data_IF_118638248198
#
_entry.id   IF_118638248198
#
_cell.length_a   1.000
_cell.length_b   1.000
_cell.length_c   1.000
_cell.angle_alpha   90.00
_cell.angle_beta   90.00
_cell.angle_gamma   90.00
#
_symmetry.space_group_name_H-M   'P 1'
#
loop_
_entity.id
_entity.type
_entity.pdbx_description
1 polymer ?
#
# COMPACT_ATOMS: atom_id res chain seq x y z
N UNK A 1 59.27 -28.78 -7.18
CA UNK A 1 59.33 -29.27 -5.65
C UNK A 1 58.45 -28.50 -5.20
N UNK A 2 57.40 -29.09 -4.55
CA UNK A 2 56.91 -30.27 -3.76
C UNK A 2 55.32 -30.16 -4.07
N UNK A 3 54.69 -30.75 -4.28
CA UNK A 3 53.63 -32.39 -4.08
C UNK A 3 53.06 -32.34 -2.80
N UNK A 4 51.83 -32.80 -3.16
CA UNK A 4 50.78 -33.37 -2.06
C UNK A 4 49.80 -32.93 -1.88
N UNK A 5 48.43 -33.08 -1.93
CA UNK A 5 47.92 -34.36 -2.25
C UNK A 5 46.22 -34.60 -1.86
N UNK A 6 46.19 -35.12 -3.25
CA UNK A 6 44.26 -35.35 -3.35
C UNK A 6 43.60 -35.82 -1.89
N UNK A 7 42.30 -35.87 -1.79
CA UNK A 7 41.21 -36.94 -1.10
C UNK A 7 40.04 -36.75 -2.02
N UNK A 8 39.61 -37.83 -2.44
CA UNK A 8 38.24 -38.18 -2.94
C UNK A 8 37.55 -38.50 -2.27
N UNK A 9 35.76 -38.88 -2.75
CA UNK A 9 34.92 -39.26 -2.31
C UNK A 9 33.59 -38.08 -2.09
N UNK A 10 32.80 -38.32 -3.09
CA UNK A 10 31.76 -39.51 -3.15
C UNK A 10 31.30 -40.87 -2.88
N UNK A 11 29.60 -40.41 -2.15
CA UNK A 11 28.47 -41.41 -2.24
C UNK A 11 26.99 -40.19 -2.08
N UNK A 12 26.08 -40.51 -3.18
CA UNK A 12 24.91 -41.58 -3.41
C UNK A 12 23.82 -39.89 -2.99
N UNK A 13 23.19 -40.05 -4.04
CA UNK A 13 22.00 -40.78 -4.38
C UNK A 13 20.61 -40.90 -3.52
N UNK A 14 19.48 -39.64 -3.98
CA UNK A 14 18.38 -40.30 -3.47
C UNK A 14 17.34 -39.46 -4.34
N UNK A 15 16.23 -40.30 -5.48
CA UNK A 15 15.78 -39.77 -5.94
C UNK A 15 14.35 -40.83 -5.17
N UNK A 16 13.40 -39.98 -5.46
CA UNK A 16 12.31 -40.88 -5.03
C UNK A 16 11.10 -39.99 -5.94
N UNK A 17 10.61 -40.63 -7.22
CA UNK A 17 9.32 -40.21 -7.95
C UNK A 17 7.76 -40.53 -7.07
N UNK A 18 7.24 -39.76 -7.95
CA UNK A 18 5.61 -39.88 -7.14
C UNK A 18 5.11 -40.05 -8.13
N UNK A 19 4.50 -40.38 -8.92
CA UNK A 19 3.37 -41.24 -9.82
C UNK A 19 2.31 -41.09 -9.41
N UNK A 20 1.56 -40.53 -9.54
CA UNK A 20 -0.45 -40.80 -9.37
C UNK A 20 -0.56 -40.87 -10.56
N UNK A 21 -1.20 -42.53 -10.82
CA UNK A 21 -1.63 -42.94 -11.66
C UNK A 21 -3.33 -43.08 -11.27
N UNK A 22 -4.30 -42.51 -11.83
CA UNK A 22 -5.54 -42.66 -11.63
C UNK A 22 -6.59 -44.23 -11.53
N UNK A 23 -7.35 -44.02 -10.91
CA UNK A 23 -8.33 -44.96 -10.78
C UNK A 23 -9.97 -44.66 -11.06
N UNK A 24 -10.34 -45.07 -11.92
CA UNK A 24 -11.64 -44.52 -12.17
C UNK A 24 -12.24 -46.26 -12.73
N UNK A 25 -12.92 -47.15 -11.90
CA UNK A 25 -13.80 -48.28 -12.97
C UNK A 25 -15.45 -48.18 -11.81
N UNK A 26 -16.14 -47.87 -12.63
CA UNK A 26 -17.91 -48.00 -12.37
C UNK A 26 -18.54 -49.60 -12.31
N UNK A 27 -19.52 -49.75 -11.93
CA UNK A 27 -20.45 -50.48 -12.18
C UNK A 27 -20.25 -52.18 -11.19
N UNK A 28 -20.88 -52.73 -10.66
CA UNK A 28 -22.05 -52.97 -10.57
C UNK A 28 -22.56 -55.08 -11.09
N UNK A 29 -23.10 -55.51 -10.00
CA UNK A 29 -23.79 -56.55 -9.45
C UNK A 29 -23.68 -58.37 -10.05
N UNK A 30 -24.04 -59.39 -9.59
CA UNK A 30 -24.87 -60.12 -9.19
C UNK A 30 -24.03 -61.42 -8.23
N UNK A 31 -25.34 -61.77 -7.40
CA UNK A 31 -25.31 -62.97 -6.90
C UNK A 31 -24.57 -64.27 -7.14
N UNK A 32 -23.83 -65.27 -6.38
CA UNK A 32 -25.38 -65.99 -5.00
C UNK A 32 -24.62 -66.98 -4.11
N UNK A 33 -25.09 -67.14 -2.79
CA UNK A 33 -25.19 -68.18 -2.35
C UNK A 33 -23.79 -68.76 -1.52
N UNK A 34 -23.62 -69.07 -0.28
CA UNK A 34 -24.21 -70.21 0.72
C UNK A 34 -23.63 -69.96 2.26
N UNK A 35 -24.92 -70.32 2.83
CA UNK A 35 -24.69 -70.30 4.65
C UNK A 35 -23.63 -71.08 5.12
N UNK A 36 -23.70 -69.98 6.66
CA UNK A 36 -23.46 -71.25 7.83
C UNK A 36 -23.67 -70.13 9.15
N UNK A 37 -24.63 -70.25 9.96
CA UNK A 37 -25.04 -69.51 11.06
C UNK A 37 -23.81 -69.12 11.97
N UNK A 38 -23.93 -67.84 12.47
CA UNK A 38 -23.94 -67.85 13.83
C UNK A 38 -24.39 -66.54 14.73
N UNK A 39 -25.31 -67.13 15.65
CA UNK A 39 -25.98 -66.27 16.45
C UNK A 39 -25.15 -64.71 17.45
N UNK A 40 -25.45 -64.06 17.41
CA UNK A 40 -24.81 -62.89 17.92
C UNK A 40 -25.36 -61.54 18.12
N UNK A 41 -26.40 -61.62 18.94
CA UNK A 41 -26.65 -60.20 19.60
C UNK A 41 -26.65 -58.89 19.11
N UNK A 42 -28.13 -58.36 18.81
CA UNK A 42 -27.91 -57.32 17.94
C UNK A 42 -28.10 -55.87 18.89
N UNK A 43 -26.93 -54.83 19.19
CA UNK A 43 -27.21 -54.05 19.53
C UNK A 43 -27.84 -52.36 19.36
N UNK A 44 -29.16 -52.57 20.32
CA UNK A 44 -30.05 -51.85 19.94
C UNK A 44 -29.24 -50.64 21.37
N UNK A 45 -28.65 -49.70 20.66
CA UNK A 45 -27.87 -48.32 21.09
C UNK A 45 -28.15 -47.29 20.20
N UNK A 46 -28.08 -47.78 18.65
CA UNK A 46 -27.55 -46.26 17.67
C UNK A 46 -28.87 -45.71 16.83
N UNK A 47 -29.93 -45.99 17.51
CA UNK A 47 -31.20 -45.84 16.54
C UNK A 47 -31.89 -44.18 17.66
N UNK A 48 -31.22 -44.23 18.60
CA UNK A 48 -31.54 -42.78 19.47
C UNK A 48 -30.95 -41.50 19.11
N UNK A 49 -29.95 -41.47 18.81
CA UNK A 49 -29.21 -39.96 18.32
C UNK A 49 -29.95 -39.53 16.84
N UNK A 50 -30.02 -40.75 16.13
CA UNK A 50 -30.95 -40.69 14.26
C UNK A 50 -31.48 -40.12 14.34
N UNK A 51 -32.60 -40.15 15.00
CA UNK A 51 -33.76 -39.83 15.10
C UNK A 51 -34.11 -38.69 16.13
N UNK A 52 -32.75 -37.93 16.51
CA UNK A 52 -33.24 -37.15 17.52
C UNK A 52 -32.33 -35.37 16.49
N UNK A 53 -32.20 -35.71 15.88
CA UNK A 53 -31.30 -34.86 15.05
C UNK A 53 -32.12 -34.91 13.85
N UNK A 54 -32.68 -35.82 13.11
CA UNK A 54 -33.84 -35.58 12.19
C UNK A 54 -35.23 -34.62 12.25
N UNK A 55 -35.33 -35.26 14.03
CA UNK A 55 -36.14 -33.73 14.76
C UNK A 55 -36.18 -32.95 15.00
N UNK A 56 -34.84 -32.37 15.06
CA UNK A 56 -34.29 -30.81 15.39
C UNK A 56 -34.65 -30.10 14.27
N UNK A 57 -34.13 -31.20 12.89
CA UNK A 57 -34.08 -30.66 11.05
C UNK A 57 -35.75 -30.21 11.08
N UNK A 58 -36.49 -31.50 11.54
CA UNK A 58 -37.78 -31.42 10.97
C UNK A 58 -38.65 -29.87 11.71
N UNK A 59 -37.89 -29.31 12.87
CA UNK A 59 -38.59 -28.15 13.45
C UNK A 59 -38.12 -27.30 12.86
N UNK A 60 -36.77 -26.90 12.68
CA UNK A 60 -35.98 -26.15 11.87
C UNK A 60 -37.28 -25.36 10.23
N UNK A 61 -37.35 -26.62 10.12
CA UNK A 61 -38.17 -26.85 8.56
C UNK A 61 -39.46 -26.32 8.81
N UNK A 62 -40.36 -26.59 9.75
CA UNK A 62 -41.59 -26.70 10.01
C UNK A 62 -41.84 -24.93 10.13
N UNK A 63 -40.95 -24.37 10.93
CA UNK A 63 -41.66 -23.01 11.31
C UNK A 63 -40.30 -22.16 11.36
N UNK A 64 -39.50 -21.83 9.93
CA UNK A 64 -38.69 -21.01 9.59
C UNK A 64 -38.41 -19.44 9.90
N UNK A 65 -40.18 -18.95 9.69
CA UNK A 65 -40.25 -17.73 9.78
C UNK A 65 -39.59 -17.44 11.77
N UNK A 66 -40.29 -18.03 12.64
CA UNK A 66 -40.23 -18.16 14.23
C UNK A 66 -38.39 -18.04 14.60
N UNK A 67 -37.70 -19.29 13.85
CA UNK A 67 -36.65 -19.27 14.34
C UNK A 67 -35.58 -17.81 14.20
N UNK A 68 -36.31 -17.82 12.73
CA UNK A 68 -35.89 -16.33 11.64
C UNK A 68 -35.89 -14.97 12.52
N UNK A 69 -37.47 -15.31 13.21
CA UNK A 69 -37.74 -13.68 14.35
C UNK A 69 -36.92 -13.88 15.45
N UNK A 70 -37.10 -15.12 16.14
CA UNK A 70 -35.97 -15.54 17.41
C UNK A 70 -34.68 -14.86 17.19
N UNK A 71 -34.15 -15.92 16.31
CA UNK A 71 -32.19 -15.53 15.47
C UNK A 71 -32.18 -13.92 15.87
N UNK A 72 -33.33 -13.04 14.85
CA UNK A 72 -33.29 -11.98 14.64
C UNK A 72 -33.16 -10.75 15.80
N UNK A 73 -34.32 -11.59 16.65
CA UNK A 73 -34.81 -10.64 17.59
C UNK A 73 -33.47 -11.04 18.82
N UNK A 74 -32.88 -12.03 19.02
CA UNK A 74 -31.56 -12.18 19.67
C UNK A 74 -30.03 -11.15 19.47
N UNK A 75 -30.08 -10.98 17.56
CA UNK A 75 -29.02 -10.46 17.22
C UNK A 75 -29.38 -8.71 17.85
N UNK A 76 -30.82 -8.66 17.47
CA UNK A 76 -31.01 -6.97 17.77
C UNK A 76 -30.61 -7.00 19.31
N UNK A 77 -31.56 -7.76 19.93
CA UNK A 77 -31.05 -7.58 21.57
C UNK A 77 -29.47 -7.44 22.11
N UNK A 78 -28.73 -8.16 21.76
CA UNK A 78 -27.55 -8.28 21.67
C UNK A 78 -26.63 -6.71 20.71
N UNK A 79 -27.25 -6.33 20.12
CA UNK A 79 -26.71 -4.99 19.37
C UNK A 79 -26.79 -3.78 20.44
N UNK A 80 -28.30 -3.79 21.29
CA UNK A 80 -28.81 -2.99 22.05
C UNK A 80 -28.01 -2.95 23.40
N UNK A 81 -28.33 -4.16 24.39
CA UNK A 81 -27.51 -4.60 24.82
C UNK A 81 -26.00 -3.60 25.01
N UNK A 82 -25.16 -4.52 23.81
CA UNK A 82 -23.66 -3.81 23.33
C UNK A 82 -23.74 -2.10 23.36
N UNK A 83 -25.25 -1.39 22.80
CA UNK A 83 -24.69 0.17 22.95
C UNK A 83 -25.01 0.60 24.04
N UNK A 84 -25.75 0.14 25.06
CA UNK A 84 -26.27 0.99 26.37
C UNK A 84 -25.01 0.17 27.20
N UNK A 85 -24.10 -0.63 27.30
CA UNK A 85 -23.18 -0.58 27.97
C UNK A 85 -22.11 0.16 27.70
N UNK A 86 -22.17 0.34 26.16
CA UNK A 86 -21.04 1.65 25.53
C UNK A 86 -21.35 2.69 26.31
N UNK A 87 -22.62 3.42 25.78
CA UNK A 87 -23.01 4.36 26.57
C UNK A 87 -22.63 4.88 28.00
N UNK A 88 -22.76 3.19 28.78
CA UNK A 88 -22.42 3.02 30.11
C UNK A 88 -20.60 3.21 30.27
N UNK A 89 -19.88 3.12 29.24
CA UNK A 89 -19.16 3.11 29.77
C UNK A 89 -18.16 2.35 30.28
N UNK A 90 -18.90 1.09 30.01
CA UNK A 90 -18.56 -0.79 29.89
C UNK A 90 -17.63 -0.57 28.64
N UNK A 91 -16.59 -1.57 28.74
CA UNK A 91 -15.83 -1.48 27.71
C UNK A 91 -15.86 -3.09 27.08
N UNK A 92 -16.75 -2.93 26.01
CA UNK A 92 -17.49 -4.94 25.47
C UNK A 92 -17.09 -5.21 24.64
N UNK A 93 -15.87 -4.88 23.94
CA UNK A 93 -14.98 -5.01 23.16
C UNK A 93 -14.02 -4.75 23.79
N UNK A 94 -13.24 -5.88 24.85
CA UNK A 94 -11.88 -5.43 25.39
C UNK A 94 -11.18 -5.95 24.40
N UNK A 95 -10.65 -5.74 23.54
CA UNK A 95 -9.82 -5.70 22.68
C UNK A 95 -8.63 -6.25 23.28
N UNK A 96 -8.44 -7.13 24.44
CA UNK A 96 -7.02 -7.33 25.10
C UNK A 96 -6.34 -7.92 24.17
N UNK A 97 -5.20 -7.49 23.07
CA UNK A 97 -4.30 -8.25 22.74
C UNK A 97 -3.25 -8.59 23.25
N UNK A 98 -3.12 -8.66 24.16
CA UNK A 98 -2.15 -9.19 25.06
C UNK A 98 -1.70 -10.72 24.82
N UNK A 99 -2.54 -11.14 23.77
CA UNK A 99 -2.59 -12.51 22.99
C UNK A 99 -2.52 -12.75 22.05
N UNK A 100 -2.11 -11.21 21.41
CA UNK A 100 -1.74 -11.73 19.61
C UNK A 100 -0.74 -12.59 19.42
N UNK A 101 -0.82 -13.85 19.13
CA UNK A 101 0.05 -14.68 18.41
C UNK A 101 1.28 -14.04 17.95
N UNK A 102 1.58 -12.66 17.81
CA UNK A 102 2.99 -12.36 17.83
C UNK A 102 3.21 -11.32 18.91
N UNK A 103 3.50 -11.37 20.23
CA UNK A 103 3.63 -10.72 21.04
C UNK A 103 5.25 -10.14 20.91
N UNK A 104 5.60 -8.72 19.95
CA UNK A 104 6.45 -8.34 20.12
C UNK A 104 7.23 -7.89 20.85
N UNK A 105 6.41 -7.20 22.13
CA UNK A 105 6.51 -5.82 23.21
C UNK A 105 7.65 -5.70 23.56
N UNK A 106 8.71 -6.94 23.85
CA UNK A 106 10.06 -7.26 24.48
C UNK A 106 11.29 -7.48 23.42
N UNK A 107 10.58 -7.89 21.98
CA UNK A 107 11.20 -7.93 20.90
C UNK A 107 12.23 -6.94 20.52
N UNK A 108 13.43 -7.31 20.22
CA UNK A 108 14.14 -5.64 19.93
C UNK A 108 14.60 -5.82 19.08
N UNK A 109 13.89 -5.85 17.80
CA UNK A 109 14.08 -5.36 16.24
C UNK A 109 12.36 -4.25 16.41
N UNK A 110 11.26 -5.03 17.13
CA UNK A 110 10.27 -4.21 17.68
C UNK A 110 10.86 -3.10 18.39
N UNK A 111 11.22 -2.91 19.26
CA UNK A 111 11.87 -1.75 20.33
C UNK A 111 12.94 -1.06 19.33
N UNK A 112 13.47 -1.12 18.79
CA UNK A 112 14.54 -0.29 17.89
C UNK A 112 13.80 -0.31 17.10
N UNK A 113 12.85 -0.80 16.35
CA UNK A 113 11.68 0.27 15.36
C UNK A 113 10.61 1.10 15.80
N UNK A 114 10.46 0.87 17.03
CA UNK A 114 9.14 1.80 18.07
C UNK A 114 9.99 2.82 18.14
N UNK A 115 11.37 3.03 18.52
CA UNK A 115 12.68 3.74 19.77
C UNK A 115 12.60 4.56 17.85
N UNK A 116 12.79 4.23 16.91
CA UNK A 116 12.87 4.76 15.62
C UNK A 116 12.04 5.50 15.47
N UNK A 117 10.63 5.15 15.39
CA UNK A 117 9.14 5.62 15.08
C UNK A 117 8.82 6.68 15.70
N UNK A 118 9.54 6.84 17.14
CA UNK A 118 8.86 7.64 18.47
C UNK A 118 9.76 8.35 18.68
N UNK A 119 11.24 8.19 18.07
CA UNK A 119 12.43 9.26 18.31
C UNK A 119 12.26 10.83 18.15
N UNK A 120 11.05 10.78 17.36
CA UNK A 120 10.97 12.62 17.40
C UNK A 120 9.77 13.12 18.76
N UNK A 121 9.51 12.34 19.27
CA UNK A 121 8.54 12.38 20.67
C UNK A 121 9.35 12.45 21.74
N UNK A 122 10.62 12.16 21.83
CA UNK A 122 11.56 12.08 22.78
C UNK A 122 12.80 13.28 22.52
N UNK A 123 12.56 14.09 23.94
CA UNK A 123 13.55 14.97 24.46
C UNK A 123 15.29 14.73 24.53
N UNK A 124 15.09 13.83 24.63
CA UNK A 124 16.78 13.05 24.09
C UNK A 124 17.22 12.96 22.69
N UNK A 125 16.29 13.24 21.52
CA UNK A 125 16.75 13.11 20.48
C UNK A 125 16.54 14.32 19.60
N UNK A 126 17.56 15.18 19.63
CA UNK A 126 17.72 16.22 18.53
C UNK A 126 17.70 15.80 17.35
N UNK A 127 16.62 15.61 17.16
CA UNK A 127 16.22 15.72 15.34
C UNK A 127 17.15 16.70 14.80
N UNK A 128 17.71 16.01 13.77
CA UNK A 128 18.79 16.86 12.67
C UNK A 128 18.00 18.13 12.45
N UNK A 129 18.96 19.34 12.04
CA UNK A 129 18.44 20.80 11.75
C UNK A 129 17.07 21.00 10.68
N UNK A 130 17.77 19.90 9.56
CA UNK A 130 16.89 19.84 8.52
C UNK A 130 15.14 19.61 8.99
N UNK A 131 14.85 18.87 9.86
CA UNK A 131 13.50 18.93 10.32
C UNK A 131 13.05 20.07 11.12
N UNK A 132 14.12 20.96 12.01
CA UNK A 132 13.97 21.27 13.18
C UNK A 132 13.64 23.40 12.76
N UNK A 133 15.00 23.06 11.74
CA UNK A 133 14.81 24.71 11.70
C UNK A 133 14.81 25.05 10.22
N UNK A 134 14.12 25.96 9.29
CA UNK A 134 14.43 26.63 8.02
C UNK A 134 14.83 25.66 6.81
N UNK A 135 14.43 24.73 6.78
CA UNK A 135 14.23 23.45 5.84
C UNK A 135 13.89 24.29 4.53
N UNK A 136 14.93 24.18 3.01
CA UNK A 136 14.29 24.06 1.83
C UNK A 136 13.59 23.62 1.75
N UNK A 137 11.99 24.09 0.79
CA UNK A 137 10.96 23.56 0.22
C UNK A 137 11.53 22.47 -0.55
N UNK A 138 11.00 21.28 0.22
CA UNK A 138 10.99 19.69 -0.82
C UNK A 138 12.01 19.19 -0.53
N UNK A 139 13.13 19.08 0.27
CA UNK A 139 14.44 18.80 0.54
C UNK A 139 14.64 17.45 1.20
N UNK A 140 13.17 17.04 2.17
CA UNK A 140 12.80 15.66 2.85
C UNK A 140 11.43 14.96 2.76
N UNK A 141 12.04 13.63 1.95
CA UNK A 141 11.52 12.52 2.08
C UNK A 141 10.01 12.41 3.01
N UNK A 142 8.79 12.56 2.62
CA UNK A 142 7.79 12.41 2.81
C UNK A 142 6.71 11.05 2.79
N UNK A 143 6.17 10.97 1.61
CA UNK A 143 5.45 9.72 1.65
C UNK A 143 6.14 9.44 -0.08
N UNK A 144 5.70 7.99 -0.39
CA UNK A 144 5.91 7.38 -2.02
C UNK A 144 5.17 7.48 -3.06
N UNK A 145 4.75 7.61 -3.86
CA UNK A 145 3.90 6.70 -4.95
C UNK A 145 5.27 5.65 -5.36
N UNK A 146 4.34 4.41 -4.85
CA UNK A 146 4.90 3.44 -5.80
C UNK A 146 4.67 2.95 -6.90
N UNK A 147 4.94 2.19 -7.88
CA UNK A 147 4.55 1.89 -9.22
C UNK A 147 4.82 0.82 -9.58
N UNK A 148 4.11 -0.34 -9.76
CA UNK A 148 4.33 -1.83 -9.75
C UNK A 148 3.78 -2.30 -11.00
N UNK A 149 4.60 -2.91 -12.08
CA UNK A 149 4.78 -3.59 -13.63
C UNK A 149 4.65 -4.87 -13.20
N UNK A 150 3.94 -5.72 -13.97
CA UNK A 150 3.62 -6.95 -13.86
C UNK A 150 3.89 -7.84 -15.66
N UNK A 151 4.81 -8.44 -16.31
CA UNK A 151 4.87 -8.75 -17.49
C UNK A 151 3.52 -9.77 -17.74
N UNK A 152 2.92 -9.90 -18.56
CA UNK A 152 2.19 -10.64 -19.18
C UNK A 152 2.66 -11.95 -19.98
N UNK A 153 3.91 -11.66 -20.47
CA UNK A 153 4.56 -12.71 -21.49
C UNK A 153 5.99 -13.03 -20.28
N UNK A 154 5.93 -13.49 -19.30
CA UNK A 154 6.94 -13.73 -18.18
C UNK A 154 8.43 -12.90 -17.97
N UNK A 155 8.24 -11.66 -18.71
CA UNK A 155 9.86 -10.94 -18.60
C UNK A 155 9.54 -9.46 -18.88
N UNK A 156 10.08 -8.52 -17.74
CA UNK A 156 9.62 -7.01 -17.75
C UNK A 156 11.24 -6.54 -18.59
N UNK A 157 12.08 -7.39 -18.64
CA UNK A 157 13.64 -6.94 -18.93
C UNK A 157 13.39 -7.06 -20.37
N UNK A 158 12.25 -6.19 -21.27
CA UNK A 158 12.73 -5.90 -22.65
C UNK A 158 12.49 -4.77 -22.87
N UNK A 159 13.31 -4.63 -24.08
CA UNK A 159 13.19 -2.91 -24.52
C UNK A 159 11.63 -2.41 -24.78
N UNK A 160 11.25 -3.13 -25.35
CA UNK A 160 9.48 -2.68 -25.41
C UNK A 160 8.86 -2.48 -24.29
N UNK A 161 9.01 -3.35 -22.92
CA UNK A 161 8.33 -2.93 -21.59
C UNK A 161 9.18 -1.73 -21.34
N UNK A 162 10.71 -1.72 -21.11
CA UNK A 162 11.18 -0.73 -20.48
C UNK A 162 11.01 0.61 -21.11
N UNK A 163 10.83 0.70 -22.32
CA UNK A 163 10.02 1.91 -23.17
C UNK A 163 8.69 2.39 -22.86
N UNK A 164 8.00 1.55 -22.71
CA UNK A 164 6.57 1.81 -21.97
C UNK A 164 6.76 2.45 -20.40
N UNK A 165 7.44 1.72 -19.89
CA UNK A 165 7.24 2.84 -18.45
C UNK A 165 8.24 3.82 -18.43
N UNK A 166 9.42 4.19 -18.94
CA UNK A 166 9.67 5.31 -19.44
C UNK A 166 8.78 6.04 -19.49
N UNK A 167 7.87 6.13 -21.21
CA UNK A 167 6.83 6.95 -21.39
C UNK A 167 5.70 7.31 -19.99
N UNK A 168 5.12 6.19 -19.33
CA UNK A 168 4.45 6.03 -18.14
C UNK A 168 5.26 6.81 -17.06
N UNK A 169 6.53 7.17 -16.55
CA UNK A 169 7.17 7.85 -15.86
C UNK A 169 7.20 9.39 -16.53
N UNK A 170 7.72 9.58 -17.54
CA UNK A 170 7.78 10.49 -17.94
C UNK A 170 6.53 11.98 -17.75
N UNK A 171 5.45 10.95 -18.19
CA UNK A 171 4.23 11.12 -18.07
C UNK A 171 3.47 11.81 -16.83
N UNK A 172 4.02 11.10 -16.20
CA UNK A 172 4.06 11.76 -14.22
C UNK A 172 4.76 12.39 -14.23
N UNK A 173 5.99 12.50 -14.33
CA UNK A 173 6.95 13.46 -14.10
C UNK A 173 6.56 14.85 -14.61
N UNK A 174 5.73 15.12 -15.74
CA UNK A 174 5.06 16.08 -16.64
C UNK A 174 4.29 17.02 -15.89
N UNK A 175 3.22 16.04 -15.14
CA UNK A 175 2.32 16.48 -14.27
C UNK A 175 3.07 17.89 -13.60
N UNK A 176 2.18 19.18 -13.98
CA UNK A 176 2.58 20.45 -13.50
C UNK A 176 2.33 20.58 -11.58
N UNK A 177 1.27 19.52 -10.83
CA UNK A 177 1.53 19.87 -9.89
C UNK A 177 2.55 19.13 -9.30
N UNK A 178 3.06 17.72 -9.67
CA UNK A 178 4.24 17.04 -9.66
C UNK A 178 5.39 17.83 -9.29
N UNK A 179 5.56 18.26 -10.42
CA UNK A 179 6.68 19.39 -10.51
C UNK A 179 6.91 20.58 -9.79
N UNK A 180 6.20 21.28 -9.65
CA UNK A 180 6.07 22.86 -8.78
C UNK A 180 5.68 22.37 -7.54
N UNK A 181 5.09 21.13 -7.24
CA UNK A 181 4.62 21.65 -5.62
C UNK A 181 5.14 20.34 -4.69
N UNK A 182 5.37 19.10 -5.39
CA UNK A 182 5.15 17.55 -4.97
C UNK A 182 6.88 17.09 -4.70
N UNK A 183 7.50 17.46 -6.25
CA UNK A 183 8.62 16.09 -6.43
C UNK A 183 9.47 16.68 -4.71
N UNK A 184 10.22 15.55 -4.83
CA UNK A 184 11.23 16.17 -3.92
C UNK A 184 12.98 16.65 -4.98
N UNK A 185 13.11 17.16 -4.64
CA UNK A 185 14.23 18.63 -5.50
C UNK A 185 15.61 17.70 -4.84
N UNK A 186 16.73 17.92 -6.15
CA UNK A 186 17.73 17.73 -6.10
C UNK A 186 18.79 18.81 -6.20
N UNK A 187 20.10 18.88 -5.37
CA UNK A 187 21.30 19.79 -5.09
C UNK A 187 20.62 20.94 -5.79
N UNK A 188 20.21 20.51 -7.42
CA UNK A 188 20.29 21.69 -8.34
C UNK A 188 18.85 22.31 -8.45
N UNK A 189 17.91 22.36 -7.33
CA UNK A 189 16.72 22.48 -7.46
C UNK A 189 15.45 22.43 -8.38
N UNK A 190 16.42 21.05 -9.03
CA UNK A 190 15.22 20.38 -10.11
C UNK A 190 14.24 19.56 -9.48
N UNK A 191 13.35 18.79 -9.42
CA UNK A 191 12.74 17.01 -9.45
C UNK A 191 13.54 16.08 -9.53
N UNK A 192 14.06 15.64 -8.51
CA UNK A 192 14.63 13.96 -8.83
C UNK A 192 14.08 13.40 -9.66
N UNK A 193 14.74 12.24 -10.81
CA UNK A 193 13.90 11.16 -10.88
C UNK A 193 13.30 10.23 -10.69
N UNK A 194 12.18 9.98 -10.63
CA UNK A 194 11.87 8.29 -10.12
C UNK A 194 13.30 7.46 -9.77
N UNK A 195 12.83 6.71 -8.57
CA UNK A 195 14.12 5.70 -8.16
C UNK A 195 13.39 4.36 -9.57
N UNK A 196 13.45 3.81 -10.27
CA UNK A 196 13.51 2.66 -10.99
C UNK A 196 14.81 2.24 -11.44
N UNK A 197 14.32 1.30 -12.33
CA UNK A 197 15.71 0.29 -12.95
C UNK A 197 15.97 0.81 -14.00
N UNK A 198 15.02 1.77 -14.81
CA UNK A 198 15.75 3.06 -16.03
C UNK A 198 16.96 3.88 -15.46
N UNK A 199 16.88 4.41 -14.37
CA UNK A 199 18.42 4.87 -13.87
C UNK A 199 19.50 4.01 -14.14
N UNK A 200 19.42 2.88 -14.18
CA UNK A 200 20.82 2.19 -15.08
C UNK A 200 21.16 2.70 -16.47
N UNK A 201 20.19 2.53 -16.95
CA UNK A 201 20.01 3.14 -18.20
C UNK A 201 20.84 4.80 -19.04
N UNK A 202 19.86 5.72 -17.94
CA UNK A 202 19.65 6.96 -18.64
C UNK A 202 20.77 7.80 -18.35
N UNK A 203 22.13 7.25 -17.79
CA UNK A 203 23.27 8.00 -17.53
C UNK A 203 22.99 8.26 -15.95
N UNK A 204 22.70 8.42 -15.32
CA UNK A 204 22.12 8.37 -13.78
C UNK A 204 23.31 8.08 -12.76
N UNK A 205 24.01 6.69 -13.19
CA UNK A 205 25.41 6.16 -12.49
C UNK A 205 26.33 5.56 -13.77
N UNK A 206 26.45 6.87 -15.20
CA UNK A 206 27.39 6.79 -15.84
C UNK A 206 28.47 6.96 -14.83
N UNK A 207 28.79 7.98 -13.65
CA UNK A 207 29.87 7.75 -13.29
C UNK A 207 30.42 6.69 -12.38
N UNK A 208 29.88 5.75 -12.54
CA UNK A 208 30.25 4.84 -11.41
C UNK A 208 31.07 3.92 -12.45
N UNK A 209 30.22 3.78 -13.78
CA UNK A 209 30.31 2.95 -14.27
C UNK A 209 30.25 3.54 -15.89
N UNK A 210 31.04 3.08 -17.35
CA UNK A 210 30.35 3.47 -18.41
C UNK A 210 29.24 2.33 -18.98
N UNK A 211 29.28 1.43 -18.79
CA UNK A 211 27.99 0.78 -19.23
C UNK A 211 27.06 1.10 -18.49
N UNK A 212 26.68 1.43 -17.57
CA UNK A 212 25.54 1.90 -16.49
C UNK A 212 24.82 3.36 -17.44
N UNK A 213 25.06 3.32 -19.00
CA UNK A 213 24.49 4.21 -20.02
C UNK A 213 24.09 3.47 -20.98
N UNK A 214 22.94 3.32 -21.02
CA UNK A 214 21.91 2.50 -22.53
C UNK A 214 20.77 2.51 -22.65
N UNK A 215 20.51 4.50 -22.92
CA UNK A 215 19.00 5.04 -23.21
C UNK A 215 18.44 4.53 -24.61
N UNK A 216 19.18 3.39 -25.42
CA UNK A 216 17.98 2.96 -26.10
C UNK A 216 17.70 1.31 -25.84
N UNK A 217 18.30 0.94 -24.47
CA UNK A 217 17.57 -0.22 -24.22
C UNK A 217 18.45 -1.36 -25.37
N UNK A 218 19.89 -1.33 -25.64
CA UNK A 218 20.49 -2.14 -26.92
C UNK A 218 21.06 -3.30 -26.03
N UNK A 219 21.61 -3.48 -24.99
CA UNK A 219 22.40 -3.81 -24.38
C UNK A 219 22.11 -4.27 -22.77
N UNK A 220 20.30 -4.56 -22.50
CA UNK A 220 20.35 -4.57 -21.20
C UNK A 220 20.77 -6.09 -20.11
N UNK A 221 21.24 -6.74 -20.73
CA UNK A 221 21.51 -7.84 -19.69
C UNK A 221 23.55 -7.59 -19.65
N UNK A 222 23.88 -6.83 -20.56
CA UNK A 222 25.48 -6.30 -20.18
C UNK A 222 25.08 -5.44 -19.09
N UNK A 223 24.25 -3.83 -18.80
CA UNK A 223 24.18 -3.27 -18.09
C UNK A 223 23.35 -3.58 -16.55
N UNK A 224 23.14 -4.56 -16.87
CA UNK A 224 22.17 -5.23 -15.48
C UNK A 224 23.80 -5.99 -14.75
N UNK A 225 24.02 -6.67 -15.47
CA UNK A 225 25.62 -7.49 -15.06
C UNK A 225 26.09 -6.86 -14.27
N UNK A 226 26.20 -5.54 -15.02
CA UNK A 226 27.38 -4.24 -14.34
C UNK A 226 26.96 -3.91 -13.04
N UNK A 227 25.68 -3.50 -13.05
CA UNK A 227 25.16 -2.88 -11.90
C UNK A 227 25.07 -4.07 -10.83
N UNK A 228 24.72 -5.49 -11.29
CA UNK A 228 24.60 -6.21 -9.96
C UNK A 228 26.28 -6.68 -9.27
N UNK A 229 27.32 -6.00 -10.12
CA UNK A 229 28.47 -6.61 -9.52
C UNK A 229 29.29 -5.35 -8.60
N UNK A 230 29.00 -4.15 -9.13
CA UNK A 230 29.18 -2.97 -8.19
C UNK A 230 28.56 -3.43 -6.85
N UNK A 231 29.05 -2.94 -5.72
CA UNK A 231 28.80 -2.85 -4.61
C UNK A 231 27.27 -1.17 -4.12
N UNK A 232 28.14 -0.48 -5.00
CA UNK A 232 26.80 0.64 -4.46
C UNK A 232 25.57 0.81 -5.51
N UNK A 233 25.99 -0.01 -6.57
CA UNK A 233 24.22 -0.34 -7.08
C UNK A 233 23.06 -1.27 -6.80
N UNK A 234 24.01 -2.71 -6.74
CA UNK A 234 23.87 -4.11 -6.41
C UNK A 234 22.78 -4.13 -5.42
N UNK A 235 22.22 -3.06 -4.60
CA UNK A 235 21.25 -3.37 -3.44
C UNK A 235 19.64 -3.01 -4.21
N UNK A 236 20.41 -1.45 -5.14
CA UNK A 236 19.65 -0.83 -5.62
C UNK A 236 18.39 -1.52 -6.89
N UNK A 237 19.53 -1.42 -7.58
CA UNK A 237 18.93 -2.98 -8.71
C UNK A 237 18.47 -4.12 -8.07
N UNK A 238 18.58 -4.56 -6.94
CA UNK A 238 17.97 -5.79 -6.13
C UNK A 238 16.57 -5.65 -5.74
N UNK A 239 16.29 -4.43 -5.38
CA UNK A 239 14.63 -3.17 -4.98
C UNK A 239 14.15 -3.43 -6.10
N UNK A 240 14.58 -3.59 -7.61
CA UNK A 240 13.76 -3.06 -8.81
C UNK A 240 13.35 -3.86 -8.95
N UNK A 241 13.98 -5.34 -8.87
CA UNK A 241 13.17 -6.42 -9.24
C UNK A 241 12.43 -7.91 -8.67
N UNK A 242 11.45 -8.53 -9.09
CA UNK A 242 11.17 -9.62 -8.55
C UNK A 242 11.74 -10.67 -7.76
N UNK A 243 11.48 -11.44 -6.86
CA UNK A 243 11.90 -12.42 -6.35
C UNK A 243 12.87 -13.31 -7.18
N UNK A 244 12.12 -13.90 -8.17
CA UNK A 244 12.42 -14.46 -8.72
C UNK A 244 12.76 -14.06 -10.30
N UNK A 245 13.75 -12.73 -10.04
CA UNK A 245 14.43 -12.35 -11.15
C UNK A 245 15.97 -12.54 -11.00
N UNK A 246 16.33 -13.53 -12.18
CA UNK A 246 17.53 -14.02 -12.72
C UNK A 246 18.26 -12.77 -13.46
N UNK A 247 19.74 -12.64 -13.29
CA UNK A 247 20.68 -12.05 -14.16
C UNK A 247 21.72 -12.68 -14.12
N UNK A 248 22.48 -13.57 -15.01
CA UNK A 248 23.58 -14.27 -15.06
C UNK A 248 24.12 -14.13 -16.67
N UNK A 249 25.44 -14.01 -16.28
CA UNK A 249 26.52 -13.46 -17.34
C UNK A 249 26.80 -15.12 -18.13
N UNK A 250 26.62 -16.05 -17.18
CA UNK A 250 26.79 -17.26 -17.95
C UNK A 250 26.45 -17.62 -18.56
N UNK A 251 24.80 -17.43 -18.62
CA UNK A 251 23.68 -18.23 -18.64
C UNK A 251 22.84 -17.26 -19.55
N UNK A 252 23.77 -16.07 -20.09
CA UNK A 252 22.74 -14.79 -21.18
C UNK A 252 21.27 -15.10 -20.44
N UNK A 253 21.06 -14.67 -19.43
CA UNK A 253 19.59 -14.51 -18.69
C UNK A 253 19.87 -13.00 -17.96
N UNK A 254 18.62 -12.59 -18.61
CA UNK A 254 18.10 -11.07 -17.54
C UNK A 254 16.88 -11.36 -17.71
N UNK A 255 15.82 -12.00 -16.84
CA UNK A 255 14.61 -11.74 -16.55
C UNK A 255 13.59 -11.53 -15.40
N UNK A 256 12.87 -10.69 -15.25
CA UNK A 256 12.15 -10.67 -14.32
C UNK A 256 10.71 -10.60 -14.22
N UNK A 257 9.23 -11.08 -13.62
CA UNK A 257 8.19 -10.67 -13.82
C UNK A 257 8.13 -9.40 -13.37
N UNK A 258 8.28 -8.93 -12.61
CA UNK A 258 8.05 -8.08 -11.69
C UNK A 258 9.10 -6.80 -11.93
N UNK A 259 8.98 -5.37 -11.96
CA UNK A 259 9.50 -4.33 -11.96
C UNK A 259 8.79 -3.39 -11.21
N UNK A 260 9.67 -2.41 -10.44
CA UNK A 260 8.98 -1.09 -10.22
C UNK A 260 10.06 -0.03 -9.76
N UNK A 261 9.03 1.30 -10.06
CA UNK A 261 9.55 2.35 -9.83
C UNK A 261 9.00 2.63 -8.17
N UNK A 262 9.58 4.30 -8.17
CA UNK A 262 9.10 5.08 -6.75
C UNK A 262 9.52 6.57 -6.73
N UNK A 263 8.44 7.06 -6.55
CA UNK A 263 8.32 8.52 -6.95
C UNK A 263 8.24 9.34 -5.40
N UNK A 264 8.90 10.06 -5.37
CA UNK A 264 9.27 10.94 -3.34
C UNK A 264 8.25 11.67 -3.90
N UNK A 265 7.25 12.22 -2.30
CA UNK A 265 6.95 13.21 -2.89
C UNK A 265 7.56 14.23 -1.58
N UNK A 266 7.63 15.28 -1.22
CA UNK A 266 9.00 15.79 0.02
C UNK A 266 8.21 16.66 0.49
N UNK A 267 8.50 17.19 1.30
CA UNK A 267 8.68 18.23 2.38
C UNK A 267 9.19 19.23 2.65
N UNK A 268 9.93 20.24 3.79
CA UNK A 268 8.30 21.03 3.52
C UNK A 268 7.70 21.66 2.09
N UNK A 269 6.44 21.73 2.28
CA UNK A 269 5.94 22.04 0.90
C UNK A 269 5.85 23.61 1.30
N UNK A 270 5.23 24.53 -0.62
CA UNK A 270 5.60 25.59 -0.15
C UNK A 270 5.04 26.36 0.78
N UNK A 271 5.41 27.01 1.33
CA UNK A 271 4.45 28.11 2.38
C UNK A 271 4.63 27.52 3.80
N UNK A 272 5.79 26.72 4.17
CA UNK A 272 5.80 25.90 5.21
C UNK A 272 7.35 26.10 5.97
N UNK A 273 7.77 25.83 7.20
CA UNK A 273 9.00 26.98 7.77
C UNK A 273 9.68 25.52 7.81
N UNK A 274 9.20 24.59 8.19
CA UNK A 274 9.62 22.97 8.42
C UNK A 274 8.67 22.06 8.31
N UNK A 275 9.07 20.60 8.02
CA UNK A 275 8.65 19.41 8.60
C UNK A 275 7.60 19.15 9.69
N UNK A 276 7.90 19.97 10.76
CA UNK A 276 7.30 19.95 11.94
C UNK A 276 6.01 21.12 11.85
N UNK A 277 6.67 22.64 11.39
CA UNK A 277 5.35 23.85 11.18
C UNK A 277 3.92 23.20 10.30
N UNK A 278 2.75 22.91 11.09
CA UNK A 278 1.31 22.71 10.90
C UNK A 278 1.36 21.29 10.65
N UNK A 279 2.02 20.55 10.83
CA UNK A 279 2.62 18.74 10.39
C UNK A 279 0.88 18.56 9.73
N UNK A 280 -0.15 18.52 10.59
CA UNK A 280 -1.55 18.05 9.66
C UNK A 280 -1.82 19.10 8.89
N UNK A 281 -2.01 20.18 8.87
CA UNK A 281 -2.39 21.15 7.77
C UNK A 281 -1.29 20.89 6.11
N UNK A 282 0.01 20.22 6.06
CA UNK A 282 1.04 19.89 5.52
C UNK A 282 0.72 18.65 4.62
N UNK A 283 0.14 17.57 6.05
CA UNK A 283 -0.17 16.48 5.05
C UNK A 283 -1.51 16.77 4.26
N UNK A 284 -2.52 17.10 5.09
CA UNK A 284 -3.78 17.18 4.08
C UNK A 284 -3.47 18.04 3.18
N UNK A 285 -2.97 19.18 2.95
CA UNK A 285 -2.69 20.00 1.50
C UNK A 285 -1.68 18.77 0.53
N UNK A 286 -0.68 18.13 1.18
CA UNK A 286 0.23 17.18 0.60
C UNK A 286 -0.55 15.87 0.27
N UNK A 287 -1.60 15.61 0.30
CA UNK A 287 -2.63 14.42 0.16
C UNK A 287 -3.51 14.81 -0.81
N UNK A 288 -4.07 16.21 -0.81
CA UNK A 288 -5.05 16.95 -1.69
C UNK A 288 -4.52 16.61 -3.16
N UNK A 289 -3.09 17.40 -3.39
CA UNK A 289 -2.42 17.94 -4.16
C UNK A 289 -1.50 16.30 -4.78
N UNK A 290 -1.84 15.46 -4.04
CA UNK A 290 -1.44 13.96 -4.41
C UNK A 290 -2.27 13.46 -5.28
N UNK A 291 -3.61 13.14 -4.60
CA UNK A 291 -4.71 13.03 -5.26
C UNK A 291 -5.44 13.77 -6.34
N UNK A 292 -4.91 15.13 -6.35
CA UNK A 292 -5.59 16.04 -7.59
C UNK A 292 -4.53 15.63 -8.59
N UNK A 293 -2.53 15.44 -8.30
CA UNK A 293 -1.50 14.81 -9.65
C UNK A 293 -2.36 13.65 -10.09
N UNK A 294 -2.41 12.68 -9.80
CA UNK A 294 -2.39 11.26 -9.61
C UNK A 294 -3.59 10.22 -9.93
N UNK A 295 -4.59 10.41 -8.99
CA UNK A 295 -5.30 9.34 -9.15
C UNK A 295 -6.18 8.68 -9.79
N UNK A 296 -6.90 10.22 -10.53
CA UNK A 296 -7.12 9.96 -11.92
C UNK A 296 -6.81 9.18 -12.89
N UNK A 297 -5.46 9.47 -12.95
CA UNK A 297 -4.73 8.74 -14.00
C UNK A 297 -4.26 7.83 -14.07
N UNK A 298 -3.59 7.60 -12.56
CA UNK A 298 -3.44 6.23 -12.40
C UNK A 298 -4.08 4.96 -12.17
N UNK A 299 -5.30 5.14 -11.93
CA UNK A 299 -6.85 4.64 -12.11
C UNK A 299 -7.40 4.05 -13.17
N UNK A 300 -7.18 5.20 -14.37
CA UNK A 300 -7.05 4.71 -15.74
C UNK A 300 -5.94 3.90 -16.29
N UNK A 301 -4.57 4.01 -15.87
CA UNK A 301 -3.82 3.25 -16.48
C UNK A 301 -3.82 1.63 -15.30
N UNK A 302 -4.41 1.40 -14.02
CA UNK A 302 -4.64 0.12 -13.71
C UNK A 302 -5.94 -0.40 -13.89
N UNK A 303 -6.93 0.18 -14.64
CA UNK A 303 -8.14 -0.45 -14.95
C UNK A 303 -7.47 -0.87 -16.65
N UNK A 304 -7.27 0.11 -17.86
CA UNK A 304 -6.79 -0.03 -18.62
C UNK A 304 -5.86 -1.17 -19.16
N UNK A 305 -4.44 -1.43 -18.22
CA UNK A 305 -3.55 -1.59 -18.54
C UNK A 305 -2.50 -0.98 -19.09
N UNK A 306 -1.38 -1.36 -19.39
CA UNK A 306 -0.31 -0.91 -20.33
C UNK A 306 -0.36 -2.27 -21.22
N UNK A 307 0.05 -1.86 -22.46
CA UNK A 307 0.24 -3.05 -23.96
C UNK A 307 1.36 -3.91 -22.86
N UNK A 308 0.77 -5.53 -23.08
CA UNK A 308 1.21 -6.61 -22.12
C UNK A 308 2.08 -6.27 -20.78
N UNK A 309 1.59 -5.33 -19.90
CA UNK A 309 1.70 -5.37 -18.62
C UNK A 309 0.84 -5.11 -17.86
N UNK A 310 0.58 -5.69 -16.78
CA UNK A 310 -0.45 -5.34 -15.64
C UNK A 310 0.13 -4.66 -14.82
N UNK A 311 -0.30 -2.99 -14.83
CA UNK A 311 -0.14 -1.94 -13.45
C UNK A 311 -0.66 -2.09 -12.18
N UNK A 312 -0.23 -2.07 -11.39
CA UNK A 312 -0.55 -1.82 -9.93
C UNK A 312 -0.04 -0.07 -8.99
N UNK A 313 -0.54 0.01 -8.63
CA UNK A 313 -0.11 1.50 -7.77
C UNK A 313 -0.22 1.55 -6.23
N UNK A 314 0.74 2.24 -5.91
CA UNK A 314 0.21 2.60 -4.01
C UNK A 314 0.78 3.57 -3.41
N UNK A 315 -0.15 4.21 -3.12
CA UNK A 315 0.03 5.56 -2.36
C UNK A 315 -0.81 5.88 -1.56
N UNK A 316 -0.25 6.28 -0.07
CA UNK A 316 -1.34 6.41 1.06
C UNK A 316 -2.96 7.13 1.06
N UNK A 317 -2.48 8.25 0.53
CA UNK A 317 -3.45 9.60 0.53
C UNK A 317 -4.59 8.85 -0.92
N UNK A 318 -4.29 8.75 -1.91
CA UNK A 318 -4.91 7.74 -2.82
C UNK A 318 -5.70 7.01 -2.50
N UNK A 319 -5.17 5.82 -1.83
CA UNK A 319 -5.89 4.84 -1.05
C UNK A 319 -6.67 4.91 -0.08
N UNK A 320 -6.32 5.99 0.92
CA UNK A 320 -7.62 6.42 1.87
C UNK A 320 -8.62 7.10 0.88
N UNK A 321 -8.28 7.90 0.50
CA UNK A 321 -9.61 8.76 -0.62
C UNK A 321 -10.33 7.68 -1.15
N UNK A 322 -9.87 6.54 -2.20
CA UNK A 322 -10.07 5.49 -2.63
C UNK A 322 -11.70 5.29 -1.78
N UNK A 323 -11.13 4.55 -0.50
CA UNK A 323 -11.59 3.86 0.53
C UNK A 323 -13.25 4.96 0.94
N UNK A 324 -12.79 6.38 1.50
CA UNK A 324 -13.87 7.23 1.87
C UNK A 324 -14.39 7.52 0.63
N UNK A 325 -13.89 7.22 -1.06
CA UNK A 325 -15.64 7.53 -1.54
C UNK A 325 -16.06 6.34 -1.79
N UNK A 326 -15.95 4.70 -1.32
CA UNK A 326 -16.39 3.91 -1.28
C UNK A 326 -17.86 3.96 -0.24
N UNK A 327 -17.69 4.83 1.09
CA UNK A 327 -18.35 4.92 2.22
C UNK A 327 -19.07 6.46 2.24
N UNK A 328 -20.21 6.20 1.51
CA UNK A 328 -21.15 7.45 1.24
C UNK A 328 -21.35 8.20 2.74
N UNK A 329 -21.52 8.00 3.35
CA UNK A 329 -21.28 8.60 4.86
C UNK A 329 -20.84 9.35 5.39
N UNK A 330 -19.35 9.36 4.86
CA UNK A 330 -18.16 10.39 5.13
C UNK A 330 -18.29 11.32 3.79
N UNK A 331 -18.98 10.97 2.50
CA UNK A 331 -18.74 12.09 1.55
C UNK A 331 -19.70 13.51 1.69
N UNK A 332 -20.78 13.11 2.74
CA UNK A 332 -22.03 14.00 3.06
C UNK A 332 -21.21 15.19 3.84
N UNK A 333 -20.46 14.84 4.60
CA UNK A 333 -19.58 15.83 5.51
C UNK A 333 -18.72 16.56 4.76
N UNK A 334 -17.80 15.97 3.35
CA UNK A 334 -16.72 17.32 3.06
C UNK A 334 -17.49 18.04 2.02
N UNK A 335 -18.27 17.53 1.43
CA UNK A 335 -19.37 18.11 0.09
C UNK A 335 -19.88 19.42 1.02
N UNK A 336 -20.13 19.38 2.31
CA UNK A 336 -20.66 20.71 2.81
C UNK A 336 -19.95 21.50 3.80
N UNK A 337 -18.87 20.98 4.60
CA UNK A 337 -17.96 21.69 4.88
C UNK A 337 -17.08 22.95 3.71
N UNK A 338 -16.65 22.16 2.54
CA UNK A 338 -16.47 23.28 1.01
C UNK A 338 -17.18 24.70 1.21
N UNK A 339 -18.49 23.95 0.88
CA UNK A 339 -19.49 24.99 0.77
C UNK A 339 -19.95 25.75 1.52
N UNK A 340 -20.07 25.49 2.81
CA UNK A 340 -19.91 26.12 4.44
C UNK A 340 -17.96 26.98 4.42
N UNK A 341 -17.62 27.13 4.24
CA UNK A 341 -16.23 27.57 4.46
C UNK A 341 -16.10 28.53 2.87
N UNK A 342 -16.57 28.63 1.76
CA UNK A 342 -17.16 29.30 0.61
C UNK A 342 -18.11 30.57 1.17
N UNK A 343 -19.04 29.86 1.81
CA UNK A 343 -20.44 31.04 2.04
C UNK A 343 -19.95 31.59 3.58
N UNK A 344 -18.88 31.05 4.48
CA UNK A 344 -18.49 32.15 5.31
C UNK A 344 -16.88 32.99 5.23
N UNK A 345 -16.36 32.72 4.02
CA UNK A 345 -16.09 33.77 3.09
C UNK A 345 -16.82 34.74 2.69
N UNK A 346 -17.75 34.38 1.65
CA UNK A 346 -18.63 35.96 0.92
C UNK A 346 -19.44 36.74 2.30
N UNK A 347 -19.69 36.04 3.17
CA UNK A 347 -20.13 36.68 4.41
C UNK A 347 -19.47 37.99 5.11
N UNK A 348 -18.25 37.42 4.81
CA UNK A 348 -17.79 38.32 5.88
C UNK A 348 -17.00 39.59 4.87
N UNK A 349 -17.04 39.54 3.63
CA UNK A 349 -17.05 40.58 2.64
C UNK A 349 -18.20 41.69 2.05
N UNK A 350 -19.08 40.81 2.72
CA UNK A 350 -20.36 41.53 2.37
C UNK A 350 -20.72 42.69 3.81
N UNK A 351 -20.18 41.95 5.13
CA UNK A 351 -20.39 42.21 6.50
C UNK A 351 -19.65 44.04 6.79
N UNK A 352 -17.93 43.66 6.04
CA UNK A 352 -17.10 44.40 6.38
C UNK A 352 -17.44 46.10 5.54
N UNK A 353 -18.75 45.62 4.19
CA UNK A 353 -19.05 46.63 3.60
C UNK A 353 -19.81 47.86 4.12
N UNK A 354 -20.72 47.05 5.25
CA UNK A 354 -22.06 48.21 5.49
C UNK A 354 -21.75 48.57 6.60
N UNK A 355 -20.34 48.54 7.43
CA UNK A 355 -20.10 49.55 8.52
C UNK A 355 -19.07 50.48 8.44
N UNK A 356 -18.53 50.98 6.86
CA UNK A 356 -18.12 51.97 7.06
C UNK A 356 -19.18 52.93 6.31
N UNK A 357 -20.10 53.63 6.82
CA UNK A 357 -21.25 54.40 6.01
C UNK A 357 -21.56 55.11 7.46
N UNK A 358 -21.00 55.48 8.82
CA UNK A 358 -21.47 56.45 9.66
C UNK A 358 -20.95 57.21 10.13
N UNK A 359 -21.08 58.42 10.03
CA UNK A 359 -20.63 59.85 10.26
C UNK A 359 -19.03 60.19 10.46
N UNK A 360 -18.74 61.12 9.36
CA UNK A 360 -17.81 62.33 10.08
C UNK A 360 -18.76 63.65 10.33
N UNK A 361 -18.57 64.11 11.69
CA UNK A 361 -19.30 65.51 11.82
C UNK A 361 -18.44 66.44 10.48
N UNK A 362 -19.28 67.76 10.74
CA UNK A 362 -18.79 68.81 9.93
C UNK A 362 -17.39 69.52 10.80
N UNK A 363 -16.40 70.00 10.13
CA UNK A 363 -15.69 71.11 11.55
C UNK A 363 -16.18 72.31 11.38
N UNK A 364 -16.96 72.90 12.23
CA UNK A 364 -17.18 74.70 12.52
C UNK A 364 -15.90 75.64 11.54
N UNK A 365 -16.05 76.30 11.22
CA UNK A 365 -14.80 77.28 11.14
C UNK A 365 -15.19 78.45 12.33
N UNK A 366 -14.00 78.93 12.71
CA UNK A 366 -13.75 80.01 13.55
C UNK A 366 -13.13 81.01 13.00
N UNK A 367 -13.89 82.01 12.63
CA UNK A 367 -13.18 83.34 12.67
C UNK A 367 -12.80 84.03 13.70
N UNK A 368 -11.41 84.26 13.90
CA UNK A 368 -11.16 85.06 14.75
C UNK A 368 -10.55 86.58 14.00
N UNK A 369 -11.35 87.54 13.78
CA UNK A 369 -10.66 88.96 13.52
C UNK A 369 -10.80 89.80 15.02
N UNK A 370 -10.10 90.63 15.22
CA UNK A 370 -9.50 91.52 16.24
C UNK A 370 -9.04 91.04 18.01
#
# INVERSE_FOLDING_TARGET
>A
MTEGQERTGQDAIYEQNMQIEDIQSDETANKEELQADTESAVPEVQISEEIKELRICRLFVTWPKLFFGLTLGGHCLAIFTSTILYIAGYDILPIDFSAVPLNLEDDPTKLRADAWKFASESDAVTLSSSAVSGSAQRIVRYQGLELVYESQEKNMLTKTTLKRIQTLENELQNNKIWNEKLCMLGPTQTCRKPTSILRFFDGTYQSLHEDLFDPNFDNILHVLVTAQSLNTTRSTLAYHLGKDAAIDNLTQTAQSKYTRSLMNIAWPLDGFNSTLNQKEEQTEKSDSLTIDAFADKLKRTYTKGLPGIKFYYYNRAIYVNEIQLQFPLTAARRIDLRNLLGFARRRKLFLGRAISTMRRPHPRTLHKNK
#
